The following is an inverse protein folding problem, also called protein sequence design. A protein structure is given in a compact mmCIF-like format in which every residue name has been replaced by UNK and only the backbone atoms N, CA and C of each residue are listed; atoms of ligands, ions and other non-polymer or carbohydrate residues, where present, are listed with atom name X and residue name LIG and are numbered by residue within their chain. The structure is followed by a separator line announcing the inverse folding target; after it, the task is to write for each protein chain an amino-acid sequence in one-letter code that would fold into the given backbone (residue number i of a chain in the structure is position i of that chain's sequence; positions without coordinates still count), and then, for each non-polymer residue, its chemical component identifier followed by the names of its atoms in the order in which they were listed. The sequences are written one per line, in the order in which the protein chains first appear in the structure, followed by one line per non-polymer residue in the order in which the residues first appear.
data_IF_682640079605
#
_entry.id   IF_682640079605
#
_cell.length_a   1.000
_cell.length_b   1.000
_cell.length_c   1.000
_cell.angle_alpha   90.00
_cell.angle_beta   90.00
_cell.angle_gamma   90.00
#
_symmetry.space_group_name_H-M   'P 1'
#
loop_
_entity.id
_entity.type
_entity.pdbx_description
1 polymer ?
#
# COMPACT_ATOMS: atom_id res chain seq x y z
N UNK A 1 -16.80 29.47 -37.06
CA UNK A 1 -15.93 28.92 -36.35
C UNK A 1 -15.40 27.69 -37.53
N UNK A 2 -14.20 27.39 -37.53
CA UNK A 2 -14.10 26.47 -38.59
C UNK A 2 -13.75 24.73 -38.09
N UNK A 3 -14.01 23.93 -38.95
CA UNK A 3 -14.01 22.07 -38.48
C UNK A 3 -12.99 21.99 -37.54
N UNK A 4 -11.74 22.29 -38.17
CA UNK A 4 -10.72 22.04 -37.48
C UNK A 4 -10.21 22.95 -35.82
N UNK A 5 -11.01 23.91 -35.58
CA UNK A 5 -10.71 24.56 -34.25
C UNK A 5 -11.88 23.58 -33.67
N UNK A 6 -12.88 22.95 -34.09
CA UNK A 6 -13.94 22.32 -32.80
C UNK A 6 -13.01 21.10 -32.91
N UNK A 7 -12.16 20.56 -33.67
CA UNK A 7 -11.85 19.21 -33.27
C UNK A 7 -10.57 19.18 -32.90
N UNK A 8 -9.70 20.67 -32.49
CA UNK A 8 -8.51 20.72 -31.63
C UNK A 8 -9.28 20.70 -29.86
N UNK A 9 -10.52 21.60 -30.26
CA UNK A 9 -10.80 21.40 -28.84
C UNK A 9 -11.75 20.44 -28.17
N UNK A 10 -11.94 19.45 -28.91
CA UNK A 10 -12.35 18.06 -28.63
C UNK A 10 -11.34 17.39 -27.45
N UNK A 11 -10.28 17.78 -28.52
CA UNK A 11 -9.07 16.57 -28.63
C UNK A 11 -8.57 17.02 -27.03
N UNK A 12 -8.15 18.39 -26.87
CA UNK A 12 -7.83 18.61 -25.50
C UNK A 12 -8.48 18.61 -24.30
N UNK A 13 -9.90 18.53 -24.54
CA UNK A 13 -10.96 18.12 -23.66
C UNK A 13 -10.62 16.50 -22.95
N UNK A 14 -10.38 15.67 -23.91
CA UNK A 14 -10.42 14.57 -23.78
C UNK A 14 -9.50 14.39 -23.18
N UNK A 15 -8.12 14.41 -23.49
CA UNK A 15 -6.91 14.69 -22.79
C UNK A 15 -7.07 14.93 -21.11
N UNK A 16 -7.39 16.10 -21.20
CA UNK A 16 -7.67 16.56 -19.86
C UNK A 16 -8.33 15.68 -18.95
N UNK A 17 -9.68 15.16 -19.08
CA UNK A 17 -10.67 14.01 -18.76
C UNK A 17 -9.69 12.70 -18.52
N UNK A 18 -8.76 12.27 -19.59
CA UNK A 18 -7.92 11.22 -19.12
C UNK A 18 -6.70 11.13 -18.21
N UNK A 19 -6.52 12.60 -17.90
CA UNK A 19 -5.54 12.79 -17.32
C UNK A 19 -6.04 12.64 -15.80
N UNK A 20 -7.07 13.29 -15.53
CA UNK A 20 -7.73 13.72 -14.29
C UNK A 20 -8.30 11.86 -13.68
N UNK A 21 -8.79 11.35 -14.66
CA UNK A 21 -9.00 9.90 -14.64
C UNK A 21 -8.16 9.03 -13.96
N UNK A 22 -7.10 9.07 -14.64
CA UNK A 22 -5.44 8.56 -14.28
C UNK A 22 -4.85 8.70 -13.20
N UNK A 23 -5.09 10.46 -13.00
CA UNK A 23 -4.43 10.64 -11.72
C UNK A 23 -5.19 10.76 -10.74
N UNK A 24 -6.08 10.57 -10.88
CA UNK A 24 -7.51 10.33 -9.43
C UNK A 24 -7.30 8.76 -9.20
N UNK A 25 -7.30 7.42 -10.39
CA UNK A 25 -7.01 6.47 -9.98
C UNK A 25 -5.72 6.02 -9.23
N UNK A 26 -4.65 6.46 -10.08
CA UNK A 26 -3.44 6.54 -9.21
C UNK A 26 -3.49 7.10 -7.57
N UNK A 27 -4.09 8.18 -7.38
CA UNK A 27 -4.36 8.64 -6.55
C UNK A 27 -4.85 8.22 -5.63
N UNK A 28 -5.78 7.39 -5.72
CA UNK A 28 -6.69 6.61 -4.69
C UNK A 28 -5.69 5.33 -4.36
N UNK A 29 -5.29 4.43 -5.41
CA UNK A 29 -4.23 3.20 -4.86
C UNK A 29 -3.24 3.48 -4.02
N UNK A 30 -2.62 4.15 -4.56
CA UNK A 30 -1.30 4.85 -3.33
C UNK A 30 -2.01 5.00 -1.93
N UNK A 31 -3.48 5.80 -1.88
CA UNK A 31 -3.68 5.85 -0.85
C UNK A 31 -4.09 4.66 0.06
N UNK A 32 -4.87 3.93 -0.98
CA UNK A 32 -5.10 2.01 -0.20
C UNK A 32 -3.89 1.70 0.37
N UNK A 33 -2.89 1.51 -0.65
CA UNK A 33 -1.71 0.92 -0.43
C UNK A 33 -1.29 1.44 1.37
N UNK A 34 -1.00 2.61 1.39
CA UNK A 34 -0.61 3.49 2.34
C UNK A 34 -1.42 3.06 3.73
N UNK A 35 -2.72 3.58 3.68
CA UNK A 35 -3.67 3.23 4.69
C UNK A 35 -3.56 1.86 5.43
N UNK A 36 -3.48 0.61 4.14
CA UNK A 36 -3.17 -0.68 4.49
C UNK A 36 -2.02 -1.02 5.20
N UNK A 37 -0.83 -0.68 4.71
CA UNK A 37 0.22 -0.55 5.46
C UNK A 37 0.23 0.35 7.12
N UNK A 38 -0.04 1.37 6.88
CA UNK A 38 -0.23 1.87 8.83
C UNK A 38 -0.86 1.23 9.40
N UNK A 39 -1.93 0.61 8.88
CA UNK A 39 -2.73 -0.11 9.97
C UNK A 39 -2.25 -1.92 10.03
N UNK A 40 -1.71 -2.51 9.24
CA UNK A 40 -0.94 -3.48 10.08
C UNK A 40 0.32 -2.85 10.57
N UNK A 41 1.17 -1.80 10.10
CA UNK A 41 1.87 -1.18 11.68
C UNK A 41 1.82 -1.35 12.80
N UNK A 42 0.24 -0.85 12.57
CA UNK A 42 -0.21 -0.25 14.68
C UNK A 42 -0.58 -1.56 14.79
N UNK A 43 -1.10 -2.41 14.41
CA UNK A 43 -1.79 -4.33 14.27
C UNK A 43 -0.45 -5.07 15.30
N UNK A 44 0.87 -4.78 14.39
CA UNK A 44 1.97 -5.50 14.79
C UNK A 44 2.40 -5.16 15.68
N UNK A 45 2.51 -3.73 16.11
CA UNK A 45 3.33 -2.21 17.23
C UNK A 45 2.51 -3.36 18.75
N UNK A 46 0.61 -3.10 18.26
CA UNK A 46 -0.10 -3.69 19.30
C UNK A 46 0.54 -5.47 19.48
N UNK A 47 0.39 -5.97 18.67
CA UNK A 47 1.11 -7.37 19.22
C UNK A 47 2.64 -7.62 19.69
N UNK A 48 3.28 -6.66 19.32
CA UNK A 48 4.28 -7.07 19.95
C UNK A 48 4.35 -5.57 21.59
N UNK A 49 3.54 -5.27 21.76
CA UNK A 49 3.47 -4.06 22.85
C UNK A 49 4.68 -3.36 23.22
N UNK A 50 4.84 -2.77 21.83
CA UNK A 50 5.70 -1.53 21.85
C UNK A 50 6.14 -1.12 20.37
N UNK A 51 6.31 -0.18 19.74
CA UNK A 51 6.50 0.54 18.56
C UNK A 51 7.61 -0.31 17.65
N UNK A 52 7.28 -0.43 15.81
CA UNK A 52 8.04 -0.90 15.45
C UNK A 52 9.32 -0.22 15.56
N UNK A 53 10.42 -0.78 15.54
CA UNK A 53 11.72 -0.11 14.67
C UNK A 53 11.41 0.73 13.13
N UNK A 54 12.31 1.22 12.55
CA UNK A 54 12.61 1.43 11.57
C UNK A 54 12.68 0.22 10.26
N UNK A 55 13.24 -0.68 10.64
CA UNK A 55 13.97 -1.83 10.01
C UNK A 55 12.38 -2.74 9.81
N UNK A 56 11.69 -3.26 11.19
CA UNK A 56 10.46 -3.63 10.65
C UNK A 56 9.73 -3.51 10.28
N UNK A 57 9.46 -2.10 10.22
CA UNK A 57 8.60 -1.39 9.13
C UNK A 57 8.72 -1.97 7.49
N UNK A 58 10.45 -1.73 7.65
CA UNK A 58 10.14 -2.01 5.81
C UNK A 58 10.20 -3.54 5.50
N UNK A 59 10.63 -4.64 6.52
CA UNK A 59 10.74 -5.88 6.17
C UNK A 59 8.71 -5.90 6.41
N UNK A 60 8.21 -5.53 7.43
CA UNK A 60 6.36 -5.61 7.17
C UNK A 60 6.26 -5.05 6.14
N UNK A 61 6.64 -3.52 5.54
CA UNK A 61 6.32 -2.94 4.06
C UNK A 61 6.17 -4.02 2.69
N UNK A 62 7.69 -4.25 2.96
CA UNK A 62 7.90 -6.15 2.24
C UNK A 62 7.35 -6.88 1.78
N UNK A 63 6.82 -7.12 3.13
CA UNK A 63 6.27 -8.52 3.20
C UNK A 63 4.85 -8.14 2.26
N UNK A 64 4.39 -7.22 3.06
CA UNK A 64 2.57 -6.99 2.72
C UNK A 64 2.63 -6.82 1.35
N UNK A 65 3.79 -6.66 -0.07
CA UNK A 65 3.69 -6.59 -1.16
C UNK A 65 4.02 -8.11 -1.50
N UNK A 66 4.87 -8.76 -1.29
CA UNK A 66 5.32 -9.63 -1.42
C UNK A 66 4.17 -11.28 -1.21
N UNK A 67 4.17 -11.10 -0.29
CA UNK A 67 3.22 -12.49 0.41
C UNK A 67 1.55 -12.15 0.83
N UNK A 68 1.13 -10.68 0.80
CA UNK A 68 -0.44 -10.34 1.07
C UNK A 68 -1.08 -10.11 2.31
N UNK A 69 -2.00 -9.85 2.09
CA UNK A 69 -2.84 -9.44 3.55
C UNK A 69 -3.12 -10.93 4.40
N UNK A 70 -3.60 -12.01 3.52
CA UNK A 70 -3.77 -13.21 4.25
C UNK A 70 -2.57 -13.85 5.15
N UNK A 71 -1.82 -13.69 4.54
CA UNK A 71 -0.29 -14.19 5.24
C UNK A 71 0.15 -13.05 6.13
N UNK A 72 -0.35 -12.02 6.39
CA UNK A 72 -0.03 -11.36 7.28
C UNK A 72 -1.11 -11.31 8.50
N UNK A 73 -2.39 -11.12 8.27
CA UNK A 73 -3.37 -11.97 8.63
C UNK A 73 -3.11 -13.17 9.89
N UNK A 74 -2.32 -14.53 8.66
CA UNK A 74 -2.29 -15.51 9.37
C UNK A 74 -1.03 -15.56 10.80
N UNK A 75 0.10 -14.46 10.33
CA UNK A 75 1.09 -14.48 11.06
C UNK A 75 -0.06 -13.48 12.18
N UNK A 76 -0.29 -12.64 12.28
CA UNK A 76 -0.94 -11.51 13.14
C UNK A 76 -1.48 -12.40 13.89
N UNK A 77 -2.23 -13.15 13.56
CA UNK A 77 -3.48 -13.92 14.65
C UNK A 77 -2.94 -15.14 14.93
N UNK A 78 -1.58 -15.71 14.45
CA UNK A 78 -1.44 -17.38 15.17
C UNK A 78 0.11 -17.01 16.38
N UNK A 79 0.49 -16.03 15.61
CA UNK A 79 2.30 -15.92 16.78
C UNK A 79 1.97 -15.17 17.46
N UNK A 80 2.74 -15.67 18.86
CA UNK A 80 3.01 -15.25 19.95
C UNK A 80 3.75 -13.46 20.06
N UNK A 81 4.06 -12.82 20.38
CA UNK A 81 5.18 -11.39 20.14
C UNK A 81 6.36 -11.74 20.49
N UNK A 82 6.64 -12.76 20.94
CA UNK A 82 8.34 -12.96 20.52
C UNK A 82 8.52 -13.85 19.40
N UNK A 83 7.52 -14.34 19.48
CA UNK A 83 7.31 -15.09 17.89
C UNK A 83 7.62 -14.29 16.73
N UNK A 84 6.17 -13.20 16.80
CA UNK A 84 6.14 -11.97 15.53
C UNK A 84 7.69 -10.96 15.87
N UNK A 85 8.21 -11.06 16.65
CA UNK A 85 9.28 -9.76 16.86
C UNK A 85 10.31 -11.18 15.66
N UNK A 86 10.61 -12.32 16.26
CA UNK A 86 11.66 -12.87 15.49
C UNK A 86 11.13 -13.25 13.70
N UNK A 87 9.81 -13.17 13.78
CA UNK A 87 9.50 -13.57 11.92
C UNK A 87 9.72 -12.01 11.62
N UNK A 88 9.55 -10.79 12.29
CA UNK A 88 9.73 -9.70 11.67
C UNK A 88 11.76 -9.62 11.35
N UNK A 89 12.48 -9.93 12.46
CA UNK A 89 13.96 -9.88 12.03
C UNK A 89 14.56 -11.15 10.95
N UNK A 90 13.84 -11.74 10.69
CA UNK A 90 14.40 -12.76 9.67
C UNK A 90 13.77 -12.46 8.52
N UNK A 91 14.66 -11.62 7.48
CA UNK A 91 14.08 -11.83 5.84
C UNK A 91 13.90 -12.85 5.05
N UNK A 92 14.22 -14.14 5.48
CA UNK A 92 13.68 -14.86 4.69
C UNK A 92 12.42 -16.21 5.55
N UNK A 93 11.86 -15.43 6.38
CA UNK A 93 10.29 -15.88 6.99
C UNK A 93 9.54 -15.61 6.17
N UNK A 94 8.64 -17.09 5.71
CA UNK A 94 7.33 -16.65 5.02
C UNK A 94 6.30 -16.39 6.01
#
# INVERSE_FOLDING_TARGET
MSSAMLEGEVIIEELVKFGEERGFERGFERGVERARRCTYERQFARRLGRPLTQNERDTLGQRLVTLGVDRLDDVLFSLGPEATAAWLADPSAA
#
